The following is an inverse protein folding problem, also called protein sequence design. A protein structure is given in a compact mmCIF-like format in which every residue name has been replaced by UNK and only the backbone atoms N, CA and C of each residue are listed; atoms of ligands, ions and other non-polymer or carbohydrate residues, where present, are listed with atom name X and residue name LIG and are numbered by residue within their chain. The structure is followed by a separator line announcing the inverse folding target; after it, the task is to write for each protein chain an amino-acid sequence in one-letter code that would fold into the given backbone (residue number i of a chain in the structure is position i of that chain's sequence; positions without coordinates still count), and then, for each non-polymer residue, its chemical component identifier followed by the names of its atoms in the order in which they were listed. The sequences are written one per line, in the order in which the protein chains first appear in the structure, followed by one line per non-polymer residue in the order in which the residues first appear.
data_IF_813943506534
#
_entry.id   IF_813943506534
#
_cell.length_a   1.000
_cell.length_b   1.000
_cell.length_c   1.000
_cell.angle_alpha   90.00
_cell.angle_beta   90.00
_cell.angle_gamma   90.00
#
_symmetry.space_group_name_H-M   'P 1'
#
loop_
_entity.id
_entity.type
_entity.pdbx_description
1 polymer ?
#
# COMPACT_ATOMS: atom_id res chain seq x y z
N UNK A 1 6.13 -23.74 1.58
CA UNK A 1 5.95 -22.34 1.69
C UNK A 1 6.50 -22.09 0.74
N UNK A 2 5.54 -20.46 0.11
CA UNK A 2 6.27 -20.12 -1.14
C UNK A 2 7.42 -19.03 -0.47
N UNK A 3 8.14 -18.86 -1.62
CA UNK A 3 9.57 -18.11 -1.30
C UNK A 3 9.18 -16.36 -2.00
N UNK A 4 9.31 -15.69 -0.98
CA UNK A 4 9.29 -14.12 -1.34
C UNK A 4 9.45 -13.95 -2.85
N UNK A 5 8.35 -13.50 -3.44
CA UNK A 5 8.66 -12.79 -5.15
C UNK A 5 9.09 -11.31 -4.70
N UNK A 6 10.19 -10.88 -4.98
CA UNK A 6 10.69 -9.56 -5.18
C UNK A 6 10.48 -8.99 -6.31
N UNK A 7 9.55 -8.25 -6.10
CA UNK A 7 8.89 -7.34 -7.19
C UNK A 7 9.95 -6.13 -7.80
N UNK A 8 11.05 -6.44 -8.81
CA UNK A 8 11.73 -5.82 -9.21
C UNK A 8 11.55 -4.14 -9.50
N UNK A 9 12.64 -3.70 -9.47
CA UNK A 9 13.08 -1.91 -9.83
C UNK A 9 13.13 -0.93 -8.17
N UNK A 10 12.01 -1.55 -7.04
CA UNK A 10 11.53 -0.28 -6.24
C UNK A 10 11.99 -1.10 -4.61
N UNK A 11 12.50 -2.33 -4.52
CA UNK A 11 13.33 -2.59 -3.58
C UNK A 11 11.93 -3.32 -2.63
N UNK A 12 10.95 -3.41 -3.03
CA UNK A 12 9.78 -3.35 -2.25
C UNK A 12 9.02 -5.40 -2.34
N UNK A 13 9.17 -5.81 -0.88
CA UNK A 13 8.66 -7.12 -0.83
C UNK A 13 6.95 -7.58 -0.40
N UNK A 14 6.47 -8.00 -1.43
CA UNK A 14 5.45 -7.89 -1.51
C UNK A 14 4.98 -9.17 -0.89
N UNK A 15 4.28 -9.84 -0.04
CA UNK A 15 4.34 -11.40 0.77
C UNK A 15 2.72 -11.55 0.28
N UNK A 16 2.49 -12.76 -0.37
CA UNK A 16 1.47 -13.00 -0.30
C UNK A 16 0.26 -12.85 1.03
N UNK A 17 -0.33 -12.09 1.11
CA UNK A 17 -1.55 -11.68 2.05
C UNK A 17 -2.97 -11.50 1.57
N UNK A 18 -3.73 -12.55 1.84
CA UNK A 18 -5.19 -12.65 2.53
C UNK A 18 -5.74 -11.60 3.53
N UNK A 19 -4.27 -11.25 4.20
CA UNK A 19 -4.49 -10.73 5.60
C UNK A 19 -4.75 -8.65 4.76
N UNK A 20 -4.48 -8.11 3.70
CA UNK A 20 -4.78 -7.21 2.90
C UNK A 20 -5.96 -6.94 2.38
N UNK A 21 -7.04 -8.14 2.15
CA UNK A 21 -8.23 -7.72 1.71
C UNK A 21 -9.16 -7.54 2.62
N UNK A 22 -9.19 -7.07 3.80
CA UNK A 22 -10.00 -6.21 5.01
C UNK A 22 -9.43 -5.14 5.24
N UNK A 23 -8.13 -5.16 4.97
CA UNK A 23 -7.32 -3.62 5.67
C UNK A 23 -7.80 -2.19 4.32
N UNK A 24 -7.24 -3.25 3.36
CA UNK A 24 -7.38 -2.07 1.95
C UNK A 24 -8.69 -2.39 1.16
N UNK A 25 -9.62 -2.84 1.72
CA UNK A 25 -11.06 -2.46 1.02
C UNK A 25 -11.42 -1.83 1.83
N UNK A 26 -11.27 -0.98 3.06
CA UNK A 26 -11.85 0.42 3.55
C UNK A 26 -10.97 1.58 3.44
N UNK A 27 -9.94 1.34 2.73
CA UNK A 27 -8.64 2.88 1.97
C UNK A 27 -9.89 3.70 1.25
N UNK A 28 -10.56 4.99 1.21
CA UNK A 28 -10.85 5.85 0.75
C UNK A 28 -9.79 7.03 0.66
N UNK A 29 -9.35 7.45 -0.85
CA UNK A 29 -8.59 8.59 -1.29
C UNK A 29 -9.25 9.88 -0.63
N UNK A 30 -10.53 9.41 -0.14
CA UNK A 30 -11.33 10.86 0.38
C UNK A 30 -11.70 10.93 1.80
N UNK A 31 -11.29 10.19 2.53
CA UNK A 31 -10.91 10.30 4.27
C UNK A 31 -9.86 9.68 4.95
N UNK A 32 -9.98 10.69 6.12
CA UNK A 32 -8.82 10.20 6.94
C UNK A 32 -9.81 9.53 8.19
N UNK A 33 -8.63 8.81 9.03
CA UNK A 33 -8.91 7.90 9.96
C UNK A 33 -8.08 7.52 11.14
N UNK A 34 -8.13 6.73 11.87
CA UNK A 34 -7.59 5.83 12.60
C UNK A 34 -7.63 4.27 12.45
N UNK A 35 -7.42 3.59 12.64
CA UNK A 35 -7.69 2.19 12.80
C UNK A 35 -6.15 1.31 13.52
N UNK A 36 -6.69 0.33 13.37
CA UNK A 36 -5.64 -1.16 14.02
C UNK A 36 -5.23 -2.04 13.17
N UNK A 37 -4.01 -2.23 12.80
CA UNK A 37 -3.88 -3.86 12.11
C UNK A 37 -2.84 -5.03 13.47
N UNK A 38 -4.08 -5.59 13.00
CA UNK A 38 -3.98 -7.00 13.42
C UNK A 38 -2.90 -7.90 12.98
N UNK A 39 -2.13 -8.14 13.98
CA UNK A 39 -0.75 -9.33 12.82
C UNK A 39 -1.09 -10.64 13.79
N UNK A 40 -2.02 -11.34 13.19
CA UNK A 40 -2.23 -12.90 14.15
C UNK A 40 -1.88 -14.15 12.51
N UNK A 41 -0.71 -13.59 12.06
CA UNK A 41 -0.74 -15.26 11.36
C UNK A 41 0.26 -16.83 12.20
N UNK A 42 0.07 -17.79 12.18
CA UNK A 42 0.04 -18.78 12.20
C UNK A 42 1.85 -18.54 13.00
N UNK A 43 2.48 -18.65 11.37
CA UNK A 43 3.83 -18.11 12.04
C UNK A 43 4.56 -17.64 12.84
N UNK A 44 3.76 -16.34 13.52
CA UNK A 44 4.05 -15.70 14.69
C UNK A 44 4.45 -16.60 16.02
N UNK A 45 5.14 -16.06 16.60
CA UNK A 45 5.35 -16.77 18.03
C UNK A 45 3.90 -16.07 19.40
N UNK A 46 3.83 -14.64 19.28
CA UNK A 46 2.40 -13.96 19.31
C UNK A 46 1.64 -13.20 18.81
N UNK A 47 0.56 -13.11 18.82
CA UNK A 47 -0.15 -11.54 18.12
C UNK A 47 0.09 -10.58 18.86
N UNK A 48 0.02 -9.24 17.59
CA UNK A 48 0.15 -8.05 18.38
C UNK A 48 -0.33 -7.10 17.44
N UNK A 49 -0.66 -6.00 17.84
CA UNK A 49 -1.71 -4.87 17.41
C UNK A 49 -0.39 -3.78 16.87
N UNK A 50 -0.79 -3.24 15.54
CA UNK A 50 0.00 -1.62 15.06
C UNK A 50 -0.78 -1.00 15.00
N UNK A 51 -0.86 0.59 15.41
CA UNK A 51 -1.80 1.69 14.87
C UNK A 51 -1.37 1.61 13.91
N UNK A 52 -2.37 2.27 13.01
CA UNK A 52 -2.58 2.67 11.47
C UNK A 52 -3.30 4.46 11.22
N UNK A 53 -2.76 4.65 10.54
CA UNK A 53 -3.37 6.30 10.07
C UNK A 53 -3.65 6.41 8.75
N UNK A 54 -4.89 6.89 8.18
CA UNK A 54 -5.38 6.98 6.89
C UNK A 54 -5.55 8.35 6.54
N UNK A 55 -5.00 9.26 5.54
CA UNK A 55 -5.10 10.53 5.06
C UNK A 55 -5.81 11.22 4.05
N UNK A 56 -6.72 11.90 4.24
CA UNK A 56 -7.44 11.92 2.90
C UNK A 56 -5.64 12.23 1.65
N UNK A 57 -6.50 12.07 0.46
CA UNK A 57 -5.55 12.87 -1.01
C UNK A 57 -5.44 13.73 -0.90
N UNK A 58 -6.35 14.76 -0.30
CA UNK A 58 -6.19 16.09 -0.19
C UNK A 58 -5.29 16.27 0.90
N UNK A 59 -5.48 15.97 2.25
CA UNK A 59 -4.18 16.62 3.44
C UNK A 59 -3.10 15.84 2.91
N UNK A 60 -2.73 14.64 2.48
CA UNK A 60 -1.65 14.72 1.39
C UNK A 60 -1.28 15.66 0.36
N UNK A 61 -1.81 16.19 -0.03
CA UNK A 61 -1.54 16.67 -1.22
C UNK A 61 -1.07 18.32 -0.47
N UNK A 62 -1.74 19.07 1.00
CA UNK A 62 -1.92 19.76 1.38
C UNK A 62 -0.67 20.16 2.22
N UNK A 63 -0.17 18.73 2.79
CA UNK A 63 0.56 18.55 3.60
C UNK A 63 2.31 18.86 2.61
N UNK A 64 2.15 18.03 1.54
CA UNK A 64 3.21 17.82 0.47
C UNK A 64 3.56 19.88 0.23
N UNK A 65 2.49 20.36 0.05
CA UNK A 65 2.66 21.97 -0.35
C UNK A 65 3.19 22.72 0.23
N UNK A 66 2.91 22.62 2.04
CA UNK A 66 3.22 23.05 3.31
C UNK A 66 4.60 23.16 3.26
N UNK A 67 4.80 21.74 2.77
CA UNK A 67 6.26 21.37 3.09
C UNK A 67 7.78 22.12 2.03
N UNK A 68 6.73 22.61 0.97
CA UNK A 68 7.60 23.62 -0.02
C UNK A 68 7.70 22.84 -0.52
N UNK A 69 7.12 21.86 -1.39
CA UNK A 69 7.07 20.45 -2.87
C UNK A 69 5.97 20.63 -3.55
N UNK A 70 5.97 20.46 -4.66
CA UNK A 70 5.16 20.05 -5.50
C UNK A 70 4.73 18.77 -6.18
N UNK A 71 3.88 18.36 -5.92
CA UNK A 71 3.41 17.01 -6.97
C UNK A 71 3.84 16.98 -8.56
N UNK A 72 4.54 16.71 -8.58
CA UNK A 72 4.85 16.24 -10.16
C UNK A 72 3.61 15.22 -10.95
N UNK A 73 4.10 14.59 -9.94
CA UNK A 73 3.27 13.14 -10.30
C UNK A 73 2.68 11.95 -9.23
N UNK A 74 1.82 11.63 -9.51
CA UNK A 74 1.14 10.80 -8.98
C UNK A 74 0.94 9.60 -9.60
N UNK A 75 1.04 7.96 -9.05
CA UNK A 75 1.25 6.66 -9.65
C UNK A 75 0.74 5.69 -8.12
N UNK A 76 -0.29 5.00 -9.01
CA UNK A 76 -0.64 4.06 -8.20
C UNK A 76 -0.34 2.63 -9.11
N UNK A 77 0.79 2.17 -8.42
CA UNK A 77 1.40 1.10 -9.26
C UNK A 77 0.57 -0.25 -9.15
N UNK A 78 0.34 -0.61 -10.52
CA UNK A 78 -0.60 -2.03 -10.98
C UNK A 78 0.35 -2.90 -11.04
N UNK A 79 0.43 -4.12 -10.99
CA UNK A 79 1.19 -5.31 -11.06
C UNK A 79 0.95 -5.57 -12.80
N UNK A 80 1.96 -6.21 -13.08
CA UNK A 80 2.18 -6.49 -14.45
C UNK A 80 1.92 -8.36 -14.61
N UNK A 81 0.91 -8.51 -16.12
CA UNK A 81 0.57 -9.48 -16.15
C UNK A 81 1.80 -11.05 -15.43
N UNK A 82 2.83 -10.74 -15.98
CA UNK A 82 3.49 -11.84 -15.66
C UNK A 82 3.70 -11.82 -13.76
N UNK A 83 3.46 -10.78 -12.91
CA UNK A 83 4.02 -11.19 -11.64
C UNK A 83 2.43 -11.25 -11.29
N UNK A 84 1.32 -11.22 -11.51
CA UNK A 84 -0.10 -11.71 -11.34
C UNK A 84 -0.18 -13.45 -11.59
N UNK A 85 0.95 -13.60 -12.93
CA UNK A 85 1.15 -14.86 -12.98
C UNK A 85 2.30 -16.03 -11.69
N UNK A 86 3.05 -14.81 -11.29
CA UNK A 86 4.04 -15.48 -10.24
C UNK A 86 3.24 -15.62 -8.92
N UNK A 87 2.64 -14.36 -8.74
CA UNK A 87 1.37 -14.62 -7.84
C UNK A 87 0.03 -14.16 -7.87
N UNK A 88 -1.06 -15.05 -8.19
CA UNK A 88 -2.42 -14.74 -8.44
C UNK A 88 -2.82 -13.71 -7.56
N UNK A 89 -2.68 -13.51 -5.78
CA UNK A 89 -3.14 -13.01 -5.20
C UNK A 89 -3.11 -11.17 -5.35
N UNK A 90 -2.42 -11.04 -6.77
CA UNK A 90 -2.20 -9.83 -6.78
C UNK A 90 -2.83 -9.07 -7.88
N UNK A 91 -4.34 -10.51 -8.50
CA UNK A 91 -5.46 -9.50 -9.31
C UNK A 91 -6.00 -8.59 -9.05
N UNK A 92 -6.12 -8.69 -7.55
CA UNK A 92 -6.99 -7.47 -6.92
C UNK A 92 -6.54 -6.43 -7.09
N UNK A 93 -5.04 -6.01 -7.13
CA UNK A 93 -4.32 -4.84 -7.63
C UNK A 93 -4.79 -3.85 -8.45
N UNK A 94 -5.70 -4.74 -9.45
CA UNK A 94 -6.20 -4.21 -10.91
C UNK A 94 -7.67 -3.42 -10.68
N UNK A 95 -8.46 -3.85 -9.46
CA UNK A 95 -9.67 -3.45 -8.46
C UNK A 95 -9.38 -1.88 -8.03
N UNK A 96 -8.57 -2.45 -6.39
CA UNK A 96 -7.95 -1.67 -5.59
C UNK A 96 -6.27 -1.45 -5.33
N UNK A 97 -6.21 -0.14 -5.52
CA UNK A 97 -4.25 0.06 -5.64
C UNK A 97 -3.74 -0.05 -3.97
N UNK A 98 -3.15 -1.10 -3.89
CA UNK A 98 -2.29 -1.04 -2.87
C UNK A 98 -1.53 0.19 -1.86
N UNK A 99 -0.63 0.50 -3.02
CA UNK A 99 0.17 2.05 -2.85
C UNK A 99 -0.30 2.78 -3.70
N UNK A 100 -0.08 4.61 -3.19
CA UNK A 100 -0.02 5.59 -3.88
C UNK A 100 1.89 6.53 -3.63
N UNK A 101 2.01 6.27 -4.92
CA UNK A 101 3.48 6.97 -4.68
C UNK A 101 3.66 8.41 -5.79
N UNK A 102 3.76 9.58 -4.80
CA UNK A 102 4.25 11.14 -5.40
C UNK A 102 5.68 10.98 -5.66
N UNK A 103 5.89 11.22 -7.04
CA UNK A 103 7.11 11.85 -7.48
C UNK A 103 6.42 13.71 -7.30
N UNK A 104 7.74 14.10 -6.43
CA UNK A 104 7.91 15.68 -5.61
C UNK A 104 8.83 16.18 -6.54
N UNK A 105 8.79 17.36 -6.41
CA UNK A 105 9.50 18.12 -6.67
C UNK A 105 9.37 19.73 -5.96
N UNK A 106 11.04 20.48 -5.53
CA UNK A 106 11.16 21.45 -4.49
C UNK A 106 10.24 22.70 -5.21
N UNK A 107 9.78 23.14 -4.71
CA UNK A 107 8.52 25.04 -5.21
C UNK A 107 9.33 25.62 -5.39
#
# INVERSE_FOLDING_TARGET
MREPTRIADWGITVWPHRFCDEIITNFSYFESGVGVTPWSMERLTANWETPLWYQALTELSEMVAESGFMIRRMVDPRPTEEQVRQNPDLDDCHRAPYFLIFELVAS
#
